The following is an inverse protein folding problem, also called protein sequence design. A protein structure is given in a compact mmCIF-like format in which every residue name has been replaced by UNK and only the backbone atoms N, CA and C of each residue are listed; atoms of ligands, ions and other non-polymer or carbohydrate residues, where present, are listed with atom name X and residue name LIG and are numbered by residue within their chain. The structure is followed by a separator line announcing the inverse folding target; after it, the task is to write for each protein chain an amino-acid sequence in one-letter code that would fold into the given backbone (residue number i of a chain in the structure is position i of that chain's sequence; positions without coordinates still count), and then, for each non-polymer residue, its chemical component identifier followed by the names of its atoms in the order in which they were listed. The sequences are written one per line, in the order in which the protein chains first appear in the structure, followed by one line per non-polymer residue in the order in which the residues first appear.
data_IF_437319092688
#
_entry.id   IF_437319092688
#
_cell.length_a   1.000
_cell.length_b   1.000
_cell.length_c   1.000
_cell.angle_alpha   90.00
_cell.angle_beta   90.00
_cell.angle_gamma   90.00
#
_symmetry.space_group_name_H-M   'P 1'
#
loop_
_entity.id
_entity.type
_entity.pdbx_description
1 polymer ?
#
# COMPACT_ATOMS: atom_id res chain seq x y z
N UNK A 1 27.29 -4.16 18.04
CA UNK A 1 26.14 -4.36 17.35
C UNK A 1 26.55 -5.45 16.14
N UNK A 2 26.28 -6.79 16.69
CA UNK A 2 26.82 -7.92 16.29
C UNK A 2 26.30 -8.39 15.22
N UNK A 3 27.45 -8.18 13.72
CA UNK A 3 27.77 -8.55 12.46
C UNK A 3 27.40 -9.68 12.63
N UNK A 4 26.19 -10.56 12.30
CA UNK A 4 26.28 -12.10 12.04
C UNK A 4 27.23 -12.30 10.93
N UNK A 5 28.35 -12.56 11.12
CA UNK A 5 29.16 -13.56 9.69
C UNK A 5 28.20 -14.29 9.22
N UNK A 6 27.23 -14.01 8.41
CA UNK A 6 26.75 -14.25 7.23
C UNK A 6 27.53 -15.84 6.54
N UNK A 7 27.02 -17.19 6.92
CA UNK A 7 28.07 -17.84 6.40
C UNK A 7 27.77 -17.85 4.84
N UNK A 8 28.43 -18.26 3.66
CA UNK A 8 28.17 -18.52 2.49
C UNK A 8 27.10 -18.92 2.18
N UNK A 9 26.40 -19.94 2.92
CA UNK A 9 25.72 -21.17 2.68
C UNK A 9 24.42 -20.50 2.84
N UNK A 10 24.24 -19.15 3.73
CA UNK A 10 23.20 -18.14 3.95
C UNK A 10 22.94 -17.35 2.88
N UNK A 11 23.71 -17.02 2.15
CA UNK A 11 24.04 -15.52 1.38
C UNK A 11 23.54 -16.28 0.25
N UNK A 12 24.10 -17.74 -0.04
CA UNK A 12 23.31 -18.25 -1.27
C UNK A 12 21.23 -18.67 -1.31
N UNK A 13 21.32 -18.99 -0.06
CA UNK A 13 20.00 -19.32 0.15
C UNK A 13 19.39 -17.74 0.44
N UNK A 14 19.78 -16.62 0.47
CA UNK A 14 18.88 -15.46 0.30
C UNK A 14 18.65 -15.42 -1.50
N UNK A 15 19.84 -15.59 -2.18
CA UNK A 15 19.93 -15.00 -3.35
C UNK A 15 19.00 -16.10 -4.09
N UNK A 16 18.93 -17.28 -3.96
CA UNK A 16 17.49 -18.11 -4.35
C UNK A 16 16.43 -18.25 -3.60
N UNK A 17 16.00 -17.54 -2.56
CA UNK A 17 14.66 -16.78 -2.18
C UNK A 17 14.31 -16.09 -2.81
N UNK A 18 15.33 -14.72 -2.98
CA UNK A 18 14.75 -13.67 -3.72
C UNK A 18 14.47 -14.18 -5.33
N UNK A 19 15.56 -14.65 -5.49
CA UNK A 19 15.43 -14.89 -6.97
C UNK A 19 14.13 -16.07 -7.85
N UNK A 20 13.60 -16.53 -6.57
CA UNK A 20 12.23 -17.41 -6.57
C UNK A 20 10.56 -16.68 -6.71
N UNK A 21 11.61 -15.99 -5.49
CA UNK A 21 10.11 -15.05 -5.06
C UNK A 21 9.95 -13.46 -6.29
N UNK A 22 11.08 -13.23 -6.62
CA UNK A 22 10.49 -12.12 -7.73
C UNK A 22 10.43 -13.05 -8.70
N UNK A 23 10.92 -14.31 -9.09
CA UNK A 23 10.20 -14.95 -10.38
C UNK A 23 8.50 -14.92 -10.45
N UNK A 24 8.30 -15.61 -9.27
CA UNK A 24 6.51 -15.80 -8.77
C UNK A 24 5.66 -14.51 -8.74
N UNK A 25 6.29 -13.28 -8.35
CA UNK A 25 5.88 -11.72 -8.27
C UNK A 25 5.62 -11.32 -9.87
N UNK A 26 6.51 -11.11 -10.55
CA UNK A 26 6.80 -11.39 -11.78
C UNK A 26 5.57 -12.09 -12.81
N UNK A 27 5.34 -13.68 -12.70
CA UNK A 27 4.28 -14.00 -13.45
C UNK A 27 3.24 -13.61 -12.41
N UNK A 28 2.84 -12.99 -11.39
CA UNK A 28 1.30 -12.45 -10.67
C UNK A 28 1.02 -11.37 -11.62
N UNK A 29 2.30 -10.74 -11.47
CA UNK A 29 2.14 -9.20 -11.99
C UNK A 29 1.35 -9.17 -13.51
N UNK A 30 1.89 -10.09 -13.74
CA UNK A 30 2.19 -10.58 -15.85
C UNK A 30 1.25 -10.72 -15.98
N UNK A 31 0.07 -12.02 -15.32
CA UNK A 31 -1.16 -11.97 -15.35
C UNK A 31 -2.18 -11.45 -14.45
N UNK A 32 -1.88 -10.67 -13.71
CA UNK A 32 -2.89 -9.27 -13.60
C UNK A 32 -3.05 -8.37 -14.39
N UNK A 33 -1.85 -7.89 -15.01
CA UNK A 33 -1.69 -7.27 -16.08
C UNK A 33 -2.82 -7.75 -17.44
N UNK A 34 -2.17 -8.79 -17.87
CA UNK A 34 -3.15 -9.96 -18.38
C UNK A 34 -4.94 -9.25 -18.49
N UNK A 35 -5.01 -9.88 -17.07
CA UNK A 35 -6.29 -10.15 -16.96
C UNK A 35 -7.05 -8.70 -16.82
N UNK A 36 -6.16 -7.63 -16.64
CA UNK A 36 -6.40 -6.18 -16.53
C UNK A 36 -7.17 -5.55 -18.14
N UNK A 37 -6.24 -6.48 -19.24
CA UNK A 37 -6.06 -5.93 -20.68
C UNK A 37 -7.63 -6.71 -21.18
N UNK A 38 -7.34 -8.14 -20.92
CA UNK A 38 -8.64 -9.53 -21.25
C UNK A 38 -9.56 -8.67 -20.69
N UNK A 39 -10.38 -8.09 -19.61
CA UNK A 39 -11.53 -7.70 -18.80
C UNK A 39 -11.95 -6.97 -19.47
N UNK A 40 -10.80 -5.60 -20.09
CA UNK A 40 -11.68 -4.25 -20.91
C UNK A 40 -11.92 -3.52 -19.60
N UNK A 41 -11.38 -3.84 -18.72
CA UNK A 41 -12.05 -2.84 -16.92
C UNK A 41 -12.09 -1.63 -17.88
N UNK A 42 -13.11 -0.92 -17.71
CA UNK A 42 -13.38 0.17 -17.97
C UNK A 42 -12.87 1.14 -17.28
N UNK A 43 -11.65 2.53 -17.73
CA UNK A 43 -11.02 3.21 -17.59
C UNK A 43 -11.41 4.24 -16.12
N UNK A 44 -11.55 3.44 -14.80
CA UNK A 44 -12.11 4.21 -13.65
C UNK A 44 -10.97 4.36 -12.89
N UNK A 45 -11.05 5.83 -11.89
CA UNK A 45 -10.24 5.66 -11.03
C UNK A 45 -9.15 5.09 -10.26
N UNK A 46 -10.18 3.66 -9.93
CA UNK A 46 -9.84 2.75 -9.35
C UNK A 46 -8.76 1.60 -10.06
N UNK A 47 -9.34 1.69 -11.27
CA UNK A 47 -8.22 0.85 -12.77
C UNK A 47 -6.60 1.43 -12.68
N UNK A 48 -6.74 3.11 -12.82
CA UNK A 48 -5.43 3.86 -13.15
C UNK A 48 -4.64 3.77 -11.49
N UNK A 49 -5.04 3.69 -10.95
CA UNK A 49 -4.10 3.39 -8.95
C UNK A 49 -3.73 1.68 -9.42
N UNK A 50 -4.58 0.71 -9.62
CA UNK A 50 -4.08 -0.37 -9.67
C UNK A 50 -3.20 -0.46 -10.99
N UNK A 51 -3.24 -0.17 -12.04
CA UNK A 51 -2.50 0.15 -13.10
C UNK A 51 -1.26 0.87 -12.61
N UNK A 52 -0.81 1.32 -11.76
CA UNK A 52 0.13 2.15 -11.15
C UNK A 52 0.69 1.73 -10.26
N UNK A 53 0.47 1.17 -9.64
CA UNK A 53 0.46 0.50 -8.56
C UNK A 53 1.26 -1.33 -9.79
N UNK A 54 1.03 -1.40 -10.50
CA UNK A 54 1.54 -3.41 -10.55
C UNK A 54 2.37 -2.88 -12.05
N UNK A 55 2.54 -1.59 -12.07
CA UNK A 55 3.65 -1.13 -12.60
C UNK A 55 4.75 -0.34 -12.14
N UNK A 56 4.54 0.36 -10.64
CA UNK A 56 5.64 0.37 -9.75
C UNK A 56 5.72 -0.55 -8.95
N UNK A 57 5.35 -1.78 -9.14
CA UNK A 57 6.15 -3.19 -8.26
C UNK A 57 6.55 -3.62 -9.63
N UNK A 58 6.22 -3.74 -10.65
CA UNK A 58 7.11 -4.36 -11.87
C UNK A 58 8.87 -3.50 -11.96
N UNK A 59 8.52 -2.52 -11.87
CA UNK A 59 9.71 -1.79 -11.93
C UNK A 59 10.55 -1.59 -10.58
N UNK A 60 10.01 -2.19 -9.68
CA UNK A 60 10.68 -2.14 -8.32
C UNK A 60 11.37 -3.75 -8.48
N UNK A 61 10.82 -4.40 -8.94
CA UNK A 61 11.21 -6.23 -8.70
C UNK A 61 12.33 -6.20 -9.73
N UNK A 62 12.17 -5.28 -11.11
CA UNK A 62 13.35 -5.37 -11.89
C UNK A 62 14.62 -4.28 -11.70
N UNK A 63 14.28 -3.59 -10.32
CA UNK A 63 15.47 -2.68 -9.86
C UNK A 63 16.15 -4.05 -8.68
N UNK A 64 15.56 -5.15 -8.37
CA UNK A 64 15.47 -5.66 -7.19
C UNK A 64 16.40 -6.57 -7.81
N UNK A 65 16.53 -7.13 -9.25
CA UNK A 65 16.95 -7.93 -10.16
C UNK A 65 18.16 -7.27 -10.49
N UNK A 66 18.39 -6.18 -10.67
CA UNK A 66 19.41 -4.74 -11.09
C UNK A 66 19.87 -4.75 -10.51
N UNK A 67 19.56 -5.11 -8.96
CA UNK A 67 20.67 -4.65 -7.87
C UNK A 67 22.00 -5.21 -7.63
N UNK A 68 21.93 -6.71 -8.10
CA UNK A 68 22.60 -7.26 -7.84
C UNK A 68 24.27 -6.97 -9.24
N UNK A 69 23.48 -6.66 -10.33
CA UNK A 69 24.32 -6.25 -10.94
C UNK A 69 24.83 -4.37 -10.83
N UNK A 70 24.47 -3.96 -10.25
CA UNK A 70 24.39 -2.51 -9.98
C UNK A 70 25.40 -2.51 -9.08
N UNK A 71 25.73 -3.67 -7.59
CA UNK A 71 26.51 -3.55 -6.87
C UNK A 71 27.94 -3.39 -7.13
N UNK A 72 28.90 -3.18 -8.04
CA UNK A 72 29.64 -2.70 -8.50
C UNK A 72 29.68 -0.92 -8.41
N UNK A 73 28.75 -0.37 -8.39
CA UNK A 73 28.55 1.47 -8.74
C UNK A 73 27.63 1.15 -7.43
N UNK A 74 28.30 2.09 -6.49
CA UNK A 74 27.41 2.66 -4.45
C UNK A 74 26.50 3.92 -5.23
N UNK A 75 26.63 4.40 -5.84
CA UNK A 75 25.45 5.29 -6.13
C UNK A 75 24.31 4.98 -7.11
N UNK A 76 24.53 3.77 -7.73
CA UNK A 76 23.58 3.00 -8.47
C UNK A 76 22.48 1.80 -7.76
N UNK A 77 23.35 1.56 -6.27
CA UNK A 77 22.55 0.94 -5.40
C UNK A 77 21.67 1.69 -4.36
N UNK A 78 22.45 2.78 -3.99
CA UNK A 78 21.70 3.71 -3.65
C UNK A 78 20.48 4.27 -3.99
N UNK A 79 20.59 4.89 -5.25
CA UNK A 79 19.25 5.01 -6.08
C UNK A 79 18.13 4.14 -6.34
N UNK A 80 18.82 2.55 -6.45
CA UNK A 80 17.76 1.34 -6.31
C UNK A 80 17.31 1.73 -4.86
N UNK A 81 17.93 1.48 -3.81
CA UNK A 81 17.09 1.47 -2.83
C UNK A 81 16.28 2.30 -2.50
N UNK A 82 16.51 4.13 -3.02
CA UNK A 82 15.17 4.88 -2.66
C UNK A 82 14.24 4.90 -3.14
N UNK A 83 14.63 4.42 -4.77
CA UNK A 83 13.54 4.58 -5.48
C UNK A 83 12.33 3.26 -4.94
N UNK A 84 12.92 2.30 -4.70
CA UNK A 84 12.38 0.91 -4.11
C UNK A 84 11.16 1.44 -3.26
N UNK A 85 11.68 2.07 -2.00
CA UNK A 85 11.28 2.87 -0.71
C UNK A 85 9.88 4.03 -1.00
N UNK A 86 10.12 4.57 -1.88
CA UNK A 86 9.10 5.28 -2.48
C UNK A 86 8.36 4.63 -3.27
N UNK A 87 8.41 3.75 -3.86
CA UNK A 87 7.41 2.98 -4.48
C UNK A 87 6.80 2.18 -3.76
N UNK A 88 7.38 1.62 -2.70
CA UNK A 88 6.48 0.58 -1.62
C UNK A 88 5.61 1.89 -1.18
N UNK A 89 6.05 2.78 -0.58
CA UNK A 89 5.22 4.15 -0.25
C UNK A 89 4.40 4.43 -0.45
N UNK A 90 4.16 4.84 -1.84
CA UNK A 90 3.19 5.47 -3.06
C UNK A 90 2.07 4.40 -2.80
N UNK A 91 2.17 2.98 -3.24
CA UNK A 91 1.85 1.70 -3.10
C UNK A 91 0.65 1.60 -2.19
N UNK A 92 1.41 1.78 -0.77
CA UNK A 92 0.76 1.73 0.23
C UNK A 92 -0.06 2.64 0.81
N UNK A 93 0.06 4.11 0.51
CA UNK A 93 -0.74 5.15 0.93
C UNK A 93 -1.40 5.06 -0.37
N UNK A 94 -1.52 4.64 -1.35
CA UNK A 94 -3.05 4.45 -2.94
C UNK A 94 -3.97 3.25 -2.35
N UNK A 95 -3.05 2.10 -1.99
CA UNK A 95 -4.08 0.81 -1.39
C UNK A 95 -5.00 1.22 0.12
N UNK A 96 -4.43 2.27 0.78
CA UNK A 96 -4.92 2.51 1.79
C UNK A 96 -5.95 3.55 1.73
N UNK A 97 -5.71 4.08 0.43
CA UNK A 97 -6.78 5.43 -0.13
C UNK A 97 -8.18 4.45 -0.54
N UNK A 98 -7.35 3.52 -1.40
CA UNK A 98 -8.38 2.96 -1.76
C UNK A 98 -9.62 2.17 -0.24
N UNK A 99 -9.20 1.74 0.27
CA UNK A 99 -9.22 1.00 2.41
C UNK A 99 -10.12 2.09 2.30
N UNK A 100 -9.83 3.14 2.85
CA UNK A 100 -10.59 4.24 3.15
C UNK A 100 -12.14 4.65 2.51
N UNK A 101 -11.35 4.38 1.00
CA UNK A 101 -12.76 4.55 0.05
C UNK A 101 -13.66 3.44 0.46
N UNK A 102 -13.08 2.18 0.54
CA UNK A 102 -14.37 1.52 0.45
C UNK A 102 -14.77 1.30 1.93
N UNK A 103 -14.28 1.67 3.09
CA UNK A 103 -14.94 1.51 4.35
C UNK A 103 -16.06 2.67 4.38
N UNK A 104 -15.52 3.92 3.46
CA UNK A 104 -16.41 5.40 4.12
C UNK A 104 -17.55 4.95 3.06
N UNK A 105 -17.70 4.00 1.97
CA UNK A 105 -18.88 3.90 1.26
C UNK A 105 -19.86 2.28 1.96
N UNK A 106 -19.00 1.52 2.49
CA UNK A 106 -19.46 0.77 3.36
C UNK A 106 -20.05 1.67 4.64
N UNK A 107 -19.41 2.17 5.38
CA UNK A 107 -20.13 3.03 6.75
C UNK A 107 -20.97 4.39 5.89
N UNK A 108 -21.12 4.83 4.87
CA UNK A 108 -22.08 5.28 4.26
C UNK A 108 -23.57 4.51 4.02
N UNK A 109 -23.31 3.67 3.64
CA UNK A 109 -24.34 2.54 2.81
C UNK A 109 -25.24 2.01 4.51
N UNK A 110 -23.92 1.82 5.72
CA UNK A 110 -24.68 1.22 6.68
C UNK A 110 -25.61 2.69 7.83
N UNK A 111 -24.92 3.83 7.29
CA UNK A 111 -26.11 4.96 7.38
C UNK A 111 -26.42 5.63 6.37
N UNK A 112 -27.69 4.75 6.18
CA UNK A 112 -28.98 5.68 5.47
C UNK A 112 -28.72 6.99 5.89
N UNK A 113 -29.12 7.64 4.67
CA UNK A 113 -29.22 9.33 4.70
C UNK A 113 -29.93 9.53 6.09
N UNK A 114 -31.15 9.12 6.80
CA UNK A 114 -31.36 9.01 7.85
C UNK A 114 -30.98 9.47 9.01
N UNK A 115 -29.69 8.26 9.22
CA UNK A 115 -29.18 7.85 10.31
C UNK A 115 -27.63 9.16 10.51
N UNK A 116 -27.10 9.74 9.14
CA UNK A 116 -25.99 10.48 8.83
C UNK A 116 -26.82 11.78 9.47
N UNK A 117 -27.57 11.94 9.14
CA UNK A 117 -28.18 13.46 9.62
C UNK A 117 -28.37 13.13 11.44
N UNK A 118 -28.79 12.05 11.65
CA UNK A 118 -29.06 11.86 13.14
C UNK A 118 -27.56 11.76 14.06
N UNK A 119 -26.68 11.17 13.23
CA UNK A 119 -25.44 11.39 14.15
C UNK A 119 -24.67 12.79 13.82
N UNK A 120 -24.72 13.43 12.72
CA UNK A 120 -24.19 14.98 12.76
C UNK A 120 -24.91 15.92 13.73
N UNK A 121 -26.37 15.34 14.29
CA UNK A 121 -27.34 16.10 14.91
C UNK A 121 -26.62 15.68 16.29
N UNK A 122 -26.37 14.14 16.44
CA UNK A 122 -25.65 13.62 17.93
C UNK A 122 -24.18 14.27 18.40
N UNK A 123 -23.37 14.36 17.24
CA UNK A 123 -22.02 15.11 17.26
C UNK A 123 -22.13 16.68 17.81
N UNK A 124 -22.86 17.03 16.98
CA UNK A 124 -22.93 18.71 17.07
C UNK A 124 -23.97 19.39 17.96
N UNK A 125 -24.55 18.51 18.92
CA UNK A 125 -25.81 18.56 20.09
C UNK A 125 -25.10 18.34 21.32
N UNK A 126 -23.63 17.77 21.01
CA UNK A 126 -23.06 17.90 22.21
C UNK A 126 -23.69 17.74 23.27
N UNK A 127 -23.84 16.88 23.59
CA UNK A 127 -24.49 16.15 25.11
C UNK A 127 -23.58 16.39 26.18
N UNK A 128 -23.22 17.59 26.85
CA UNK A 128 -22.14 17.98 27.61
C UNK A 128 -23.16 19.77 27.76
N UNK A 129 -24.08 19.74 28.49
CA UNK A 129 -24.28 20.66 29.25
C UNK A 129 -23.38 20.37 30.48
N UNK A 130 -22.38 20.26 30.34
CA UNK A 130 -21.68 20.67 31.82
C UNK A 130 -22.53 22.34 32.61
N UNK A 131 -23.61 22.01 32.52
CA UNK A 131 -23.97 23.48 33.74
C UNK A 131 -23.98 23.08 35.16
N UNK A 132 -22.83 22.96 35.56
CA UNK A 132 -22.97 22.92 36.76
C UNK A 132 -23.67 24.23 37.41
N UNK A 133 -25.09 24.03 37.92
CA UNK A 133 -25.21 25.19 38.82
C UNK A 133 -25.32 25.05 40.23
N UNK A 134 -24.77 25.50 40.91
CA UNK A 134 -24.48 26.22 42.24
C UNK A 134 -25.39 25.37 42.86
N UNK A 135 -25.40 24.32 43.80
CA UNK A 135 -26.57 23.82 44.97
C UNK A 135 -26.26 25.16 46.07
N UNK A 136 -27.18 25.94 45.79
CA UNK A 136 -27.26 27.19 47.12
C UNK A 136 -28.59 26.87 48.04
N UNK A 137 -28.53 25.53 49.04
CA UNK A 137 -30.10 25.73 50.20
C UNK A 137 -29.13 25.17 51.25
#
# INVERSE_FOLDING_TARGET
MSVCQRSPENERALQVMTFIGCGVSLCGLLFTFILFFAVGVPKSDRTTVHKNLIVALGIAELLLMCSDWASANEGACLLVTALLHLFFMASFSWMLVEGLLLWSKVVSVNISEDRRMKMYYGIGWGKTPCRITPHST
#
